data_IF_903493065855
#
_entry.id   IF_903493065855
#
_cell.length_a   1.000
_cell.length_b   1.000
_cell.length_c   1.000
_cell.angle_alpha   90.00
_cell.angle_beta   90.00
_cell.angle_gamma   90.00
#
_symmetry.space_group_name_H-M   'P 1'
#
loop_
_entity.id
_entity.type
_entity.pdbx_description
1 polymer ?
#
# COMPACT_ATOMS: atom_id res chain seq x y z
N UNK A 1 -47.89 18.81 -15.85
CA UNK A 1 -47.61 17.57 -15.64
C UNK A 1 -45.86 17.41 -16.10
N UNK A 2 -45.66 18.31 -15.74
CA UNK A 2 -43.56 18.65 -15.22
C UNK A 2 -43.20 17.72 -14.02
N UNK A 3 -44.21 17.49 -13.14
CA UNK A 3 -43.95 16.88 -11.68
C UNK A 3 -43.33 15.21 -11.99
N UNK A 4 -44.11 14.91 -13.06
CA UNK A 4 -44.19 13.11 -12.90
C UNK A 4 -42.76 12.98 -13.68
N UNK A 5 -42.77 13.79 -14.86
CA UNK A 5 -41.59 13.50 -15.99
C UNK A 5 -40.25 13.62 -14.61
N UNK A 6 -40.15 14.72 -13.79
CA UNK A 6 -38.93 14.76 -12.80
C UNK A 6 -39.02 13.53 -12.13
N UNK A 7 -39.98 13.25 -11.08
CA UNK A 7 -39.76 11.49 -10.12
C UNK A 7 -39.60 10.46 -11.49
N UNK A 8 -40.12 10.26 -12.44
CA UNK A 8 -39.39 9.40 -13.23
C UNK A 8 -37.90 9.34 -13.55
N UNK A 9 -37.32 10.34 -13.98
CA UNK A 9 -35.84 10.31 -14.60
C UNK A 9 -35.29 10.51 -13.24
N UNK A 10 -35.45 10.85 -11.89
CA UNK A 10 -35.06 10.60 -10.84
C UNK A 10 -34.78 9.25 -10.76
N UNK A 11 -36.13 8.29 -10.45
CA UNK A 11 -35.85 7.09 -10.47
C UNK A 11 -35.27 6.37 -11.44
N UNK A 12 -35.25 6.95 -12.43
CA UNK A 12 -34.35 5.95 -13.32
C UNK A 12 -32.92 5.99 -12.87
N UNK A 13 -32.52 7.38 -12.35
CA UNK A 13 -31.08 7.56 -12.55
C UNK A 13 -30.34 7.02 -10.98
N UNK A 14 -31.45 7.03 -9.89
CA UNK A 14 -31.21 6.07 -9.08
C UNK A 14 -30.80 4.67 -9.18
N UNK A 15 -32.25 4.37 -9.84
CA UNK A 15 -31.84 2.74 -10.33
C UNK A 15 -30.49 2.55 -11.45
N UNK A 16 -30.21 3.34 -12.25
CA UNK A 16 -28.47 2.77 -13.23
C UNK A 16 -27.68 3.15 -12.09
N UNK A 17 -27.88 4.29 -11.00
CA UNK A 17 -26.55 4.14 -9.77
C UNK A 17 -26.70 3.07 -9.40
N UNK A 18 -27.97 2.38 -8.82
CA UNK A 18 -28.04 1.54 -7.73
C UNK A 18 -27.27 -0.40 -9.20
N UNK A 19 -27.57 -0.05 -10.28
CA UNK A 19 -26.72 -1.50 -11.29
C UNK A 19 -25.96 -0.95 -11.05
N UNK A 20 -25.02 0.03 -11.19
CA UNK A 20 -23.84 0.35 -11.24
C UNK A 20 -22.42 0.06 -10.08
N UNK A 21 -23.40 0.06 -9.03
CA UNK A 21 -23.16 -0.63 -7.55
C UNK A 21 -23.04 -1.76 -7.21
N UNK A 22 -23.85 -2.86 -8.18
CA UNK A 22 -23.79 -4.34 -7.69
C UNK A 22 -22.69 -4.92 -8.78
N UNK A 23 -22.69 -4.18 -9.58
CA UNK A 23 -21.30 -4.83 -10.60
C UNK A 23 -20.04 -4.77 -9.84
N UNK A 24 -19.38 -3.76 -9.28
CA UNK A 24 -18.46 -3.63 -8.50
C UNK A 24 -18.33 -4.57 -7.94
N UNK A 25 -19.52 -5.18 -6.58
CA UNK A 25 -19.32 -5.77 -5.72
C UNK A 25 -19.00 -7.48 -6.19
N UNK A 26 -19.56 -7.64 -7.22
CA UNK A 26 -20.10 -9.36 -7.53
C UNK A 26 -18.21 -9.81 -8.56
N UNK A 27 -17.74 -9.29 -8.97
CA UNK A 27 -16.52 -9.09 -9.29
C UNK A 27 -14.99 -9.05 -8.14
N UNK A 28 -15.57 -8.22 -6.98
CA UNK A 28 -14.49 -8.39 -5.83
C UNK A 28 -14.83 -9.63 -5.36
N UNK A 29 -15.78 -10.52 -5.39
CA UNK A 29 -15.79 -11.48 -3.87
C UNK A 29 -15.49 -12.58 -5.36
N UNK A 30 -15.16 -12.94 -6.02
CA UNK A 30 -15.20 -14.12 -7.20
C UNK A 30 -13.40 -13.68 -7.21
N UNK A 31 -12.78 -12.38 -7.37
CA UNK A 31 -11.21 -12.26 -7.29
C UNK A 31 -10.54 -12.53 -6.12
N UNK A 32 -11.09 -11.92 -5.32
CA UNK A 32 -10.80 -12.25 -3.67
C UNK A 32 -10.48 -14.09 -3.30
N UNK A 33 -11.59 -14.49 -3.73
CA UNK A 33 -12.04 -16.54 -3.24
C UNK A 33 -10.92 -16.71 -4.38
N UNK A 34 -10.81 -16.44 -5.68
CA UNK A 34 -9.83 -16.85 -6.58
C UNK A 34 -7.89 -17.11 -6.10
N UNK A 35 -7.69 -15.58 -5.51
CA UNK A 35 -6.53 -15.31 -4.65
C UNK A 35 -6.65 -15.73 -3.96
N UNK A 36 -7.51 -16.29 -2.37
CA UNK A 36 -7.50 -17.09 -1.67
C UNK A 36 -6.90 -18.38 -1.80
N UNK A 37 -7.53 -18.98 -3.26
CA UNK A 37 -6.97 -20.45 -3.48
C UNK A 37 -5.26 -20.66 -3.64
N UNK A 38 -5.26 -19.41 -5.06
CA UNK A 38 -3.84 -19.44 -5.49
C UNK A 38 -2.75 -19.44 -4.33
N UNK A 39 -3.01 -18.64 -3.08
CA UNK A 39 -1.82 -18.72 -2.12
C UNK A 39 -2.46 -19.50 -1.20
N UNK A 40 -3.25 -20.41 -0.93
CA UNK A 40 -3.74 -21.54 -0.31
C UNK A 40 -2.72 -22.83 -0.81
N UNK A 41 -3.04 -22.51 -1.93
CA UNK A 41 -1.93 -23.83 -2.70
C UNK A 41 -0.33 -23.21 -3.03
N UNK A 42 0.13 -22.33 -2.83
CA UNK A 42 1.53 -21.40 -2.97
C UNK A 42 1.94 -21.91 -1.11
N UNK A 43 1.50 -21.54 -0.18
CA UNK A 43 1.41 -21.90 0.86
C UNK A 43 2.05 -23.47 1.21
N UNK A 44 0.79 -24.85 0.80
CA UNK A 44 1.14 -25.90 1.00
C UNK A 44 2.20 -26.39 -0.32
N UNK A 45 2.64 -26.09 -1.01
CA UNK A 45 4.37 -25.85 -2.03
C UNK A 45 4.88 -25.63 -0.93
N UNK A 46 4.97 -24.42 -0.40
CA UNK A 46 5.95 -24.22 0.60
C UNK A 46 6.07 -24.94 1.56
N UNK A 47 4.84 -25.29 2.18
CA UNK A 47 4.99 -26.01 3.53
C UNK A 47 5.78 -27.74 3.13
N UNK A 48 5.14 -28.30 2.33
CA UNK A 48 5.66 -29.23 2.01
C UNK A 48 6.97 -29.47 1.13
N UNK A 49 7.81 -28.02 0.58
CA UNK A 49 9.30 -28.42 0.30
C UNK A 49 10.03 -27.84 1.54
N UNK A 50 9.73 -27.90 2.61
CA UNK A 50 10.03 -27.62 3.82
C UNK A 50 10.20 -28.44 5.06
N UNK A 51 9.54 -30.05 4.93
CA UNK A 51 9.08 -30.95 5.05
C UNK A 51 7.71 -31.32 5.66
N UNK A 52 7.23 -30.83 5.94
CA UNK A 52 6.06 -30.44 6.51
C UNK A 52 4.91 -30.64 5.82
N UNK A 53 4.80 -31.91 5.45
CA UNK A 53 3.74 -32.30 4.51
C UNK A 53 2.46 -32.79 4.84
N UNK A 54 2.63 -32.87 6.27
CA UNK A 54 1.47 -33.56 6.88
C UNK A 54 1.08 -33.43 8.33
N UNK A 55 0.02 -33.82 9.38
CA UNK A 55 -0.13 -34.17 10.76
C UNK A 55 0.11 -32.42 11.50
N UNK A 56 0.89 -32.56 12.49
CA UNK A 56 0.85 -31.30 13.35
C UNK A 56 1.66 -29.89 12.60
N UNK A 57 2.48 -30.27 12.06
CA UNK A 57 3.57 -29.52 11.64
C UNK A 57 3.30 -29.07 10.01
N UNK A 58 2.64 -29.47 9.22
CA UNK A 58 2.05 -28.99 8.31
C UNK A 58 0.62 -27.96 8.60
N UNK A 59 -0.10 -28.50 9.98
CA UNK A 59 -0.94 -26.88 10.85
C UNK A 59 -0.32 -25.50 10.69
N UNK A 60 0.84 -26.43 11.92
CA UNK A 60 1.58 -24.98 12.20
C UNK A 60 2.15 -24.31 10.85
N UNK A 61 2.74 -24.74 10.11
CA UNK A 61 3.39 -24.17 9.01
C UNK A 61 2.65 -23.41 8.15
N UNK A 62 1.42 -23.69 8.24
CA UNK A 62 0.00 -23.36 7.49
C UNK A 62 -0.72 -22.06 7.47
N UNK A 63 -0.89 -21.99 9.04
CA UNK A 63 -0.85 -20.78 10.36
C UNK A 63 0.40 -19.86 10.28
N UNK A 64 1.19 -20.16 10.06
CA UNK A 64 2.03 -19.47 9.77
C UNK A 64 2.35 -18.78 8.62
N UNK A 65 2.26 -19.22 7.59
CA UNK A 65 1.99 -18.29 6.08
C UNK A 65 1.03 -18.01 6.38
N UNK A 66 -0.15 -18.17 6.34
CA UNK A 66 -1.48 -16.99 6.69
C UNK A 66 -1.18 -16.16 7.96
N UNK A 67 -0.57 -16.17 8.78
CA UNK A 67 -0.48 -15.01 9.56
C UNK A 67 1.02 -14.18 8.31
N UNK A 68 1.67 -14.57 8.28
CA UNK A 68 2.64 -13.58 7.04
C UNK A 68 1.42 -13.03 6.14
N UNK A 69 0.87 -13.85 5.34
CA UNK A 69 -0.21 -12.96 4.97
C UNK A 69 -0.78 -11.57 5.12
N UNK A 70 -1.50 -12.13 6.57
CA UNK A 70 -1.98 -10.96 7.27
C UNK A 70 -1.49 -9.36 7.64
N UNK A 71 -0.11 -10.05 7.86
CA UNK A 71 0.62 -9.16 8.28
C UNK A 71 1.57 -8.54 7.16
N UNK A 72 1.22 -9.00 6.30
CA UNK A 72 2.47 -8.12 4.73
C UNK A 72 1.66 -7.16 4.85
N UNK A 73 0.66 -6.36 4.63
CA UNK A 73 0.28 -5.28 4.34
C UNK A 73 0.49 -4.11 5.14
N UNK A 74 0.33 -4.29 6.46
CA UNK A 74 1.17 -3.69 7.95
C UNK A 74 2.72 -3.33 7.18
N UNK A 75 3.25 -4.62 7.68
CA UNK A 75 4.88 -4.66 7.31
C UNK A 75 4.97 -3.42 5.78
N UNK A 76 4.51 -3.66 4.84
CA UNK A 76 4.36 -2.67 3.58
C UNK A 76 4.34 -1.30 3.64
N UNK A 77 3.23 -1.43 4.96
CA UNK A 77 2.92 0.06 5.02
C UNK A 77 3.94 0.96 6.19
N UNK A 78 4.28 0.11 6.94
CA UNK A 78 5.80 0.63 7.68
C UNK A 78 6.54 0.92 7.03
N UNK A 79 6.96 -0.07 6.12
CA UNK A 79 8.30 -0.08 5.32
C UNK A 79 7.90 1.30 4.54
N UNK A 80 7.31 1.86 3.49
CA UNK A 80 7.11 2.85 2.55
C UNK A 80 7.26 4.00 3.66
N UNK A 81 6.48 3.86 5.11
CA UNK A 81 6.56 5.41 5.73
C UNK A 81 8.00 5.46 6.59
N UNK A 82 8.96 4.35 6.74
CA UNK A 82 10.16 4.69 6.95
C UNK A 82 11.10 5.21 5.11
N UNK A 83 10.51 4.71 4.55
CA UNK A 83 11.16 5.14 3.63
C UNK A 83 11.10 6.51 3.07
N UNK A 84 9.53 6.82 2.76
CA UNK A 84 9.59 8.33 3.00
C UNK A 84 9.81 9.06 3.94
N UNK A 85 10.43 9.13 5.32
CA UNK A 85 11.44 9.45 6.36
C UNK A 85 12.49 9.57 5.42
N UNK A 86 13.19 8.84 5.05
CA UNK A 86 14.52 8.68 5.39
C UNK A 86 14.87 9.41 4.08
N UNK A 87 14.12 9.27 2.66
CA UNK A 87 13.79 10.29 1.68
C UNK A 87 14.02 11.45 1.77
N UNK A 88 13.03 12.39 2.71
CA UNK A 88 13.08 13.46 3.30
C UNK A 88 14.54 13.92 4.01
N UNK A 89 14.87 13.40 5.06
CA UNK A 89 16.25 13.27 6.14
C UNK A 89 17.36 13.74 4.88
N UNK A 90 17.52 12.32 3.80
CA UNK A 90 18.39 12.81 2.78
C UNK A 90 18.55 14.37 1.92
N UNK A 91 17.20 14.78 2.08
CA UNK A 91 16.98 16.00 0.97
C UNK A 91 17.92 17.03 1.93
N UNK A 92 16.90 16.70 3.04
CA UNK A 92 17.71 17.75 4.29
C UNK A 92 18.96 18.11 4.10
N UNK A 93 19.48 16.47 4.69
CA UNK A 93 21.34 16.45 4.92
C UNK A 93 22.07 17.05 3.67
N UNK A 94 21.15 16.81 2.28
CA UNK A 94 21.99 17.23 0.68
C UNK A 94 21.76 18.82 0.97
N UNK A 95 20.80 19.19 1.48
CA UNK A 95 20.48 20.85 1.72
C UNK A 95 21.65 21.48 2.26
N UNK A 96 21.94 21.04 3.54
CA UNK A 96 22.65 21.27 4.73
C UNK A 96 24.23 21.28 4.29
N UNK A 97 24.57 20.28 3.51
CA UNK A 97 25.70 20.23 3.16
C UNK A 97 26.39 21.37 2.12
N UNK A 98 25.09 21.12 0.90
CA UNK A 98 25.12 23.08 0.13
C UNK A 98 25.50 23.75 0.86
N UNK A 99 24.14 24.09 1.72
CA UNK A 99 24.71 25.68 2.29
C UNK A 99 26.26 25.67 3.07
N UNK A 100 26.35 24.86 3.58
CA UNK A 100 27.91 24.51 4.52
C UNK A 100 28.70 25.10 3.35
N UNK A 101 28.84 24.42 2.37
CA UNK A 101 29.97 24.61 1.14
C UNK A 101 30.20 25.51 1.07
N UNK A 102 28.63 26.53 0.56
CA UNK A 102 28.41 27.81 0.04
C UNK A 102 28.88 28.83 1.32
N UNK A 103 28.56 28.81 2.60
CA UNK A 103 29.06 29.53 3.26
C UNK A 103 30.26 29.67 3.74
N UNK A 104 31.37 28.06 3.47
CA UNK A 104 32.79 28.09 3.87
C UNK A 104 33.63 29.12 2.40
N UNK A 105 32.90 28.92 0.63
CA UNK A 105 33.05 29.30 -0.03
C UNK A 105 33.15 31.13 -0.12
N UNK A 106 31.80 31.69 0.97
CA UNK A 106 31.86 33.12 0.70
C UNK A 106 32.97 33.95 2.18
N UNK A 107 32.88 32.63 2.74
CA UNK A 107 33.91 32.99 4.04
C UNK A 107 35.31 33.44 3.51
N UNK A 108 36.11 32.52 2.62
CA UNK A 108 36.79 32.22 1.81
C UNK A 108 37.44 33.67 0.80
N UNK A 109 36.39 34.26 0.41
CA UNK A 109 35.75 35.30 -0.66
C UNK A 109 36.14 36.42 0.39
N UNK A 110 36.54 36.79 1.91
CA UNK A 110 35.93 38.11 2.63
C UNK A 110 34.50 38.00 2.39
N UNK A 111 33.46 37.53 2.20
CA UNK A 111 31.96 38.18 1.94
C UNK A 111 31.03 37.67 3.13
N UNK A 112 30.18 38.11 3.45
CA UNK A 112 28.98 37.62 4.32
C UNK A 112 28.24 36.00 4.00
N UNK A 113 28.80 35.30 5.16
CA UNK A 113 28.06 34.07 4.72
C UNK A 113 26.96 33.74 4.91
N UNK A 114 25.97 32.88 3.90
CA UNK A 114 24.70 32.77 4.02
C UNK A 114 24.49 31.94 5.72
N UNK A 115 23.11 31.76 5.97
CA UNK A 115 22.93 31.15 7.44
C UNK A 115 22.20 29.65 6.59
N UNK A 116 23.06 29.28 7.31
CA UNK A 116 22.36 27.33 7.40
C UNK A 116 21.86 26.91 8.61
N UNK A 117 20.77 26.69 8.33
CA UNK A 117 19.53 25.93 9.24
C UNK A 117 20.27 24.31 9.36
#
# INVERSE_FOLDING_TARGET
MLISHRRARTRAAVAALAALSCVAGAGGAAAQIDWGRAAQREDRRTCEKFGADGGKDYTRCMLAQQRRRDQAPLYAAEQQRANAQAARDNVETVRRIRCNREAKRARERGERAPWCP
#
